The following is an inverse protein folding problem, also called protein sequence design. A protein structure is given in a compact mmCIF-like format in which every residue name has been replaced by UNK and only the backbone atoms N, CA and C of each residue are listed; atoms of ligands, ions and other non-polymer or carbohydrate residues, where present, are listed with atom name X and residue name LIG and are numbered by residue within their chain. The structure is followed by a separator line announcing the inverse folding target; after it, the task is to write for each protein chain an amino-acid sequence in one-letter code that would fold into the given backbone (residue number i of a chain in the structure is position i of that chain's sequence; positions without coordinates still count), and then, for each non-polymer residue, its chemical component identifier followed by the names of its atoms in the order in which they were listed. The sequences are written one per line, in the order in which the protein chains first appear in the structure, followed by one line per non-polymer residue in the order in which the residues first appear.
data_IF_454968226872
#
_entry.id   IF_454968226872
#
_cell.length_a   1.000
_cell.length_b   1.000
_cell.length_c   1.000
_cell.angle_alpha   90.00
_cell.angle_beta   90.00
_cell.angle_gamma   90.00
#
_symmetry.space_group_name_H-M   'P 1'
#
loop_
_entity.id
_entity.type
_entity.pdbx_description
1 polymer ?
#
# COMPACT_ATOMS: atom_id res chain seq x y z
N UNK A 1 34.16 12.85 -20.14
CA UNK A 1 33.35 11.94 -20.08
C UNK A 1 32.25 13.06 -18.67
N UNK A 2 32.43 13.82 -19.14
CA UNK A 2 31.46 15.08 -18.27
C UNK A 2 30.10 15.38 -19.09
N UNK A 3 29.83 15.29 -20.59
CA UNK A 3 28.47 16.00 -21.42
C UNK A 3 27.52 15.21 -21.11
N UNK A 4 27.51 13.85 -21.06
CA UNK A 4 26.45 12.93 -20.42
C UNK A 4 25.92 12.71 -19.04
N UNK A 5 26.51 14.07 -18.21
CA UNK A 5 25.47 14.33 -16.88
C UNK A 5 24.83 15.45 -17.18
N UNK A 6 25.23 16.36 -17.60
CA UNK A 6 24.18 17.60 -18.57
C UNK A 6 22.81 17.31 -19.00
N UNK A 7 23.13 15.99 -19.77
CA UNK A 7 22.00 15.43 -20.51
C UNK A 7 20.97 14.71 -19.59
N UNK A 8 21.37 14.14 -18.30
CA UNK A 8 20.23 13.61 -17.69
C UNK A 8 19.55 14.60 -16.60
N UNK A 9 20.75 15.87 -16.01
CA UNK A 9 20.29 16.97 -14.90
C UNK A 9 19.30 17.17 -15.73
N UNK A 10 19.11 18.21 -16.34
CA UNK A 10 18.36 19.17 -17.15
C UNK A 10 17.65 18.50 -17.53
N UNK A 11 17.01 17.19 -18.04
CA UNK A 11 15.74 16.60 -18.08
C UNK A 11 14.82 16.26 -16.46
N UNK A 12 15.19 16.10 -15.38
CA UNK A 12 15.04 15.76 -14.10
C UNK A 12 14.94 17.45 -13.54
N UNK A 13 15.74 18.28 -13.93
CA UNK A 13 15.18 19.46 -13.54
C UNK A 13 14.09 20.42 -13.78
N UNK A 14 13.82 19.88 -15.18
CA UNK A 14 12.32 20.37 -15.94
C UNK A 14 11.60 19.47 -15.60
N UNK A 15 11.21 18.30 -14.84
CA UNK A 15 10.43 17.48 -14.80
C UNK A 15 9.76 17.71 -13.02
N UNK A 16 11.29 18.40 -12.02
CA UNK A 16 10.56 18.48 -11.08
C UNK A 16 9.86 19.78 -10.99
N UNK A 17 10.23 20.43 -11.93
CA UNK A 17 9.70 22.04 -12.39
C UNK A 17 8.45 21.94 -12.35
N UNK A 18 8.08 20.86 -13.45
CA UNK A 18 6.67 20.84 -14.51
C UNK A 18 6.04 20.28 -13.00
N UNK A 19 6.95 19.22 -12.21
CA UNK A 19 6.24 18.57 -11.11
C UNK A 19 5.43 19.56 -10.12
N UNK A 20 6.58 20.73 -9.69
CA UNK A 20 6.33 21.77 -9.01
C UNK A 20 4.97 22.82 -9.42
N UNK A 21 5.15 23.31 -10.75
CA UNK A 21 4.64 24.29 -11.59
C UNK A 21 3.14 23.38 -11.63
N UNK A 22 3.10 22.09 -11.82
CA UNK A 22 1.65 21.68 -11.75
C UNK A 22 0.87 21.63 -9.98
N UNK A 23 1.68 21.43 -9.23
CA UNK A 23 1.57 21.69 -7.52
C UNK A 23 0.53 23.17 -7.77
N UNK A 24 1.64 24.34 -8.15
CA UNK A 24 1.76 25.39 -8.12
C UNK A 24 0.24 26.30 -8.79
N UNK A 25 0.06 25.45 -9.96
CA UNK A 25 -1.35 25.41 -10.85
C UNK A 25 -2.98 24.97 -10.19
N UNK A 26 -2.56 23.90 -9.62
CA UNK A 26 -3.35 23.34 -8.75
C UNK A 26 -4.06 23.74 -7.48
N UNK A 27 -2.46 24.74 -6.81
CA UNK A 27 -3.22 26.21 -6.26
C UNK A 27 -3.47 27.08 -6.28
N UNK A 28 -3.61 27.39 -7.54
CA UNK A 28 -3.73 28.76 -8.26
C UNK A 28 -5.01 28.59 -8.88
N UNK A 29 -5.81 27.52 -9.67
CA UNK A 29 -7.39 27.25 -9.86
C UNK A 29 -8.40 27.35 -8.06
N UNK A 30 -8.95 28.65 -8.00
CA UNK A 30 -9.84 28.96 -7.29
C UNK A 30 -9.68 27.90 -5.80
N UNK A 31 -8.79 28.17 -5.00
CA UNK A 31 -9.37 27.24 -3.40
C UNK A 31 -10.94 27.38 -3.19
N UNK A 32 -11.56 26.65 -3.40
CA UNK A 32 -12.35 26.22 -2.93
C UNK A 32 -12.18 25.80 -1.37
N UNK A 33 -13.15 26.74 -0.80
CA UNK A 33 -12.63 26.32 1.39
C UNK A 33 -13.22 25.12 1.27
N UNK A 34 -12.39 24.54 1.91
CA UNK A 34 -12.80 22.86 2.67
C UNK A 34 -13.70 22.79 2.77
N UNK A 35 -14.16 21.27 2.20
CA UNK A 35 -15.32 20.86 3.04
C UNK A 35 -15.15 20.28 4.54
N UNK A 36 -16.50 19.73 4.55
CA UNK A 36 -16.45 19.74 6.26
C UNK A 36 -15.74 17.88 6.87
N UNK A 37 -15.55 17.56 5.58
CA UNK A 37 -15.03 15.84 5.91
C UNK A 37 -13.52 16.36 5.45
N UNK A 38 -12.88 16.89 4.84
CA UNK A 38 -11.28 17.50 4.63
C UNK A 38 -11.08 18.66 6.05
N UNK A 39 -11.89 19.00 6.31
CA UNK A 39 -11.48 19.87 7.76
C UNK A 39 -11.33 18.79 8.82
N UNK A 40 -12.24 17.71 8.52
CA UNK A 40 -12.29 16.94 9.87
C UNK A 40 -10.62 16.04 10.13
N UNK A 41 -10.39 15.39 8.67
CA UNK A 41 -8.80 14.94 8.83
C UNK A 41 -7.96 15.59 8.70
N UNK A 42 -8.15 17.13 8.84
CA UNK A 42 -7.00 18.38 9.08
C UNK A 42 -7.09 18.06 10.41
N UNK A 43 -7.72 18.16 11.35
CA UNK A 43 -7.75 18.57 12.54
C UNK A 43 -7.72 17.29 13.06
N UNK A 44 -7.88 15.59 12.76
CA UNK A 44 -7.53 14.44 13.32
C UNK A 44 -5.85 14.43 13.11
N UNK A 45 -5.73 15.10 12.05
CA UNK A 45 -4.20 15.09 11.74
C UNK A 45 -3.12 15.55 12.99
N UNK A 46 -3.60 17.08 12.79
CA UNK A 46 -3.17 17.68 14.10
C UNK A 46 -3.17 17.25 15.59
N UNK A 47 -4.49 16.30 15.89
CA UNK A 47 -4.32 16.16 17.51
C UNK A 47 -3.62 15.05 17.22
N UNK A 48 -3.37 13.68 16.59
CA UNK A 48 -2.56 12.82 16.59
C UNK A 48 -1.51 13.39 16.02
N UNK A 49 -0.64 14.39 15.78
CA UNK A 49 0.42 14.85 15.34
C UNK A 49 1.11 15.22 16.88
N UNK A 50 0.29 15.60 17.83
CA UNK A 50 1.02 16.40 18.84
C UNK A 50 1.51 15.06 19.99
N UNK A 51 0.68 13.76 19.41
CA UNK A 51 0.90 12.69 20.81
C UNK A 51 2.01 11.73 20.21
N UNK A 52 1.97 11.29 18.93
CA UNK A 52 2.27 10.72 18.43
C UNK A 52 4.25 11.35 18.25
N UNK A 53 5.32 10.52 18.85
CA UNK A 53 6.37 10.82 18.55
C UNK A 53 6.81 10.86 16.94
N UNK A 54 7.68 11.59 16.28
CA UNK A 54 8.09 10.86 14.72
C UNK A 54 6.79 11.15 14.01
N UNK A 55 6.36 11.77 14.40
CA UNK A 55 4.93 11.68 13.19
C UNK A 55 5.19 13.01 12.25
N UNK A 56 5.89 13.65 11.91
CA UNK A 56 6.16 15.55 11.30
C UNK A 56 5.92 15.43 9.75
N UNK A 57 5.75 14.29 9.04
CA UNK A 57 4.91 13.79 8.30
C UNK A 57 3.76 14.72 8.24
N UNK A 58 2.59 14.40 9.26
CA UNK A 58 1.63 14.49 9.22
C UNK A 58 1.40 16.19 9.58
N UNK A 59 2.02 16.87 9.62
CA UNK A 59 2.31 18.33 9.54
C UNK A 59 2.35 18.64 7.86
N UNK A 60 2.41 17.99 7.06
CA UNK A 60 1.74 18.34 5.37
C UNK A 60 0.36 18.47 5.64
N UNK A 61 -0.35 17.30 6.35
CA UNK A 61 -1.94 17.44 6.12
C UNK A 61 -1.98 18.92 6.49
N UNK A 62 -2.10 19.19 8.04
CA UNK A 62 -2.82 20.13 8.77
C UNK A 62 -1.81 21.58 8.32
N UNK A 63 -1.39 21.60 7.37
CA UNK A 63 -0.72 22.88 7.02
C UNK A 63 -0.81 22.69 5.66
N UNK A 64 -1.90 22.25 5.13
CA UNK A 64 -2.80 22.07 3.52
C UNK A 64 -1.51 22.22 2.44
N UNK A 65 -0.65 21.51 2.75
CA UNK A 65 0.91 21.16 1.72
C UNK A 65 0.30 20.10 1.12
N UNK A 66 -0.48 19.17 1.45
CA UNK A 66 -1.66 17.98 0.55
C UNK A 66 -2.47 17.71 0.27
N UNK A 67 -2.88 17.52 -0.81
CA UNK A 67 -4.12 17.74 -1.19
C UNK A 67 -4.82 16.34 -1.37
N UNK A 68 -6.65 16.20 -0.96
CA UNK A 68 -7.25 14.77 -0.79
C UNK A 68 -8.35 14.88 -1.66
N UNK A 69 -9.11 14.60 -2.05
CA UNK A 69 -10.69 14.69 -2.55
C UNK A 69 -11.55 14.37 -1.43
N UNK A 70 -12.93 14.93 -1.30
CA UNK A 70 -13.46 14.78 -0.19
C UNK A 70 -14.02 13.05 -0.50
N UNK A 71 -14.29 12.43 -1.44
CA UNK A 71 -14.91 11.10 -1.28
C UNK A 71 -13.84 10.06 -0.72
N UNK A 72 -12.01 10.52 -1.01
CA UNK A 72 -11.07 10.31 -0.30
C UNK A 72 -11.13 10.29 1.58
N UNK A 73 -11.35 11.36 1.46
CA UNK A 73 -11.42 11.97 3.33
C UNK A 73 -13.16 11.62 3.97
N UNK A 74 -14.02 10.83 3.58
CA UNK A 74 -14.54 9.91 3.74
C UNK A 74 -14.67 8.86 3.73
N UNK A 75 -13.95 8.19 2.71
CA UNK A 75 -13.89 6.70 2.70
C UNK A 75 -13.49 6.47 4.14
N UNK A 76 -11.81 7.39 4.15
CA UNK A 76 -11.01 7.33 5.37
C UNK A 76 -12.10 7.34 6.65
N UNK A 77 -12.98 8.17 6.82
CA UNK A 77 -13.49 8.23 7.90
C UNK A 77 -14.52 6.89 8.25
N UNK A 78 -15.37 6.80 7.07
CA UNK A 78 -16.31 5.35 7.07
C UNK A 78 -15.30 4.12 7.78
N UNK A 79 -13.91 4.39 7.30
CA UNK A 79 -12.96 3.16 7.25
C UNK A 79 -12.72 2.77 8.74
N UNK A 80 -11.98 3.98 9.40
CA UNK A 80 -11.76 3.84 10.89
C UNK A 80 -12.83 4.38 11.68
N UNK A 81 -14.27 4.86 11.48
CA UNK A 81 -15.12 4.85 12.05
C UNK A 81 -15.60 3.14 12.56
N UNK A 82 -15.67 2.38 11.06
CA UNK A 82 -15.51 0.85 11.55
C UNK A 82 -14.79 0.21 12.36
N UNK A 83 -13.35 0.70 12.02
CA UNK A 83 -12.09 0.05 13.23
C UNK A 83 -12.56 -0.09 14.36
N UNK A 84 -12.72 1.12 14.48
CA UNK A 84 -12.97 1.69 15.91
C UNK A 84 -13.88 1.37 17.07
N UNK A 85 -14.88 1.17 16.07
CA UNK A 85 -16.34 0.56 16.77
C UNK A 85 -15.98 -1.54 17.28
N UNK A 86 -15.33 -1.72 16.19
CA UNK A 86 -15.44 -3.27 16.36
C UNK A 86 -14.48 -3.63 16.96
N UNK A 87 -13.23 -2.54 17.56
CA UNK A 87 -12.37 -2.80 18.51
C UNK A 87 -12.76 -2.60 19.98
N UNK A 88 -13.85 -1.22 20.06
CA UNK A 88 -14.89 -1.70 21.21
C UNK A 88 -15.95 -3.10 21.91
N UNK A 89 -15.78 -3.58 20.71
CA UNK A 89 -16.57 -4.85 20.76
C UNK A 89 -15.61 -5.88 21.48
N UNK A 90 -14.52 -5.85 20.70
CA UNK A 90 -13.61 -7.37 21.02
C UNK A 90 -12.49 -6.35 21.97
N UNK A 91 -12.76 -7.23 23.26
CA UNK A 91 -11.59 -6.57 24.00
C UNK A 91 -10.73 -8.66 24.29
N UNK A 92 -10.50 -9.28 23.44
CA UNK A 92 -9.88 -10.09 23.39
C UNK A 92 -8.82 -10.95 22.54
N UNK A 93 -7.95 -11.38 22.87
CA UNK A 93 -6.60 -10.70 22.42
C UNK A 93 -6.14 -11.45 20.63
N UNK A 94 -7.19 -11.10 20.10
CA UNK A 94 -7.34 -11.59 18.68
C UNK A 94 -7.92 -10.34 17.75
N UNK A 95 -7.54 -9.60 16.63
CA UNK A 95 -8.01 -9.28 15.46
C UNK A 95 -8.86 -9.43 15.47
N UNK A 96 -10.10 -8.79 14.94
CA UNK A 96 -11.46 -9.07 14.03
C UNK A 96 -11.16 -10.03 13.21
N UNK A 97 -11.32 -11.54 12.49
CA UNK A 97 -11.21 -11.55 11.27
C UNK A 97 -12.05 -10.74 10.78
N UNK A 98 -11.06 -9.70 9.91
CA UNK A 98 -11.67 -8.96 8.95
C UNK A 98 -12.41 -9.37 8.15
N UNK A 99 -13.74 -9.80 7.87
CA UNK A 99 -14.66 -10.11 6.76
C UNK A 99 -14.40 -9.18 6.08
N UNK A 100 -14.65 -9.01 4.07
CA UNK A 100 -14.72 -8.77 3.15
C UNK A 100 -14.57 -7.23 3.17
N UNK A 101 -13.96 -6.68 2.29
CA UNK A 101 -14.33 -4.77 2.77
C UNK A 101 -16.19 -5.03 2.20
N UNK A 102 -16.18 -4.31 3.50
CA UNK A 102 -17.25 -3.02 3.28
C UNK A 102 -17.54 -2.27 2.56
N UNK A 103 -18.38 -2.59 1.37
CA UNK A 103 -19.08 -1.32 0.16
C UNK A 103 -19.65 -0.34 1.35
N UNK A 104 -19.04 0.58 1.20
CA UNK A 104 -19.32 2.39 1.95
C UNK A 104 -20.05 3.39 1.18
N UNK A 105 -21.36 3.53 1.12
CA UNK A 105 -22.07 4.18 0.58
C UNK A 105 -20.93 5.85 1.29
N UNK A 106 -20.35 5.95 0.34
CA UNK A 106 -20.11 7.14 0.27
C UNK A 106 -20.69 8.46 0.24
N UNK A 107 -22.02 8.71 -0.41
CA UNK A 107 -22.72 9.86 0.35
C UNK A 107 -23.84 9.88 0.87
N UNK A 108 -24.11 8.66 1.90
CA UNK A 108 -24.72 8.61 2.51
C UNK A 108 -24.06 9.59 4.59
N UNK A 109 -24.57 10.70 4.25
CA UNK A 109 -24.25 11.73 5.17
C UNK A 109 -24.11 11.02 6.48
N UNK A 110 -25.55 10.69 6.93
CA UNK A 110 -25.92 10.33 8.45
C UNK A 110 -25.09 9.08 8.85
N UNK A 111 -24.23 8.06 8.40
CA UNK A 111 -23.06 7.36 8.06
C UNK A 111 -21.90 7.91 8.23
N UNK A 112 -21.61 8.93 7.50
CA UNK A 112 -20.32 9.39 8.16
C UNK A 112 -20.30 10.61 9.06
N UNK A 113 -21.19 11.05 9.42
CA UNK A 113 -21.39 11.93 11.04
C UNK A 113 -21.24 10.56 12.28
N UNK A 114 -21.86 9.51 11.57
CA UNK A 114 -21.38 8.33 12.97
C UNK A 114 -20.71 8.29 12.99
N UNK A 115 -19.64 8.00 11.55
CA UNK A 115 -18.45 7.69 11.83
C UNK A 115 -17.33 8.23 12.64
N UNK A 116 -17.73 9.73 12.54
CA UNK A 116 -16.92 10.83 12.80
C UNK A 116 -17.39 11.03 14.22
N UNK A 117 -18.58 10.87 14.77
CA UNK A 117 -18.87 10.74 16.28
C UNK A 117 -17.80 9.57 16.93
N UNK A 118 -17.81 8.85 16.65
CA UNK A 118 -17.04 7.35 16.93
C UNK A 118 -15.19 8.13 17.34
N UNK A 119 -14.88 8.48 15.77
CA UNK A 119 -13.50 9.14 15.88
C UNK A 119 -13.09 10.13 16.97
N UNK A 120 -14.42 11.20 17.04
CA UNK A 120 -13.72 11.85 18.21
C UNK A 120 -13.66 11.55 19.42
N UNK A 121 -14.90 10.76 19.97
CA UNK A 121 -15.09 10.07 21.12
C UNK A 121 -13.24 9.33 21.43
N UNK A 122 -12.95 8.64 20.33
CA UNK A 122 -11.52 8.03 20.59
C UNK A 122 -10.68 8.85 20.72
N UNK A 123 -10.33 10.45 19.92
CA UNK A 123 -9.50 11.35 20.30
C UNK A 123 -9.54 12.10 21.25
N UNK A 124 -10.32 12.34 21.87
CA UNK A 124 -10.63 12.81 23.05
C UNK A 124 -9.72 12.12 24.09
N UNK A 125 -9.48 10.48 24.36
CA UNK A 125 -8.95 9.83 24.70
C UNK A 125 -7.56 9.76 24.47
N UNK A 126 -6.93 9.89 22.99
CA UNK A 126 -5.53 10.08 22.76
C UNK A 126 -5.35 12.19 23.07
N UNK A 127 -5.78 12.93 22.81
CA UNK A 127 -6.45 14.04 23.44
C UNK A 127 -5.72 13.88 24.93
N UNK A 128 -6.05 13.25 26.22
CA UNK A 128 -5.78 13.30 27.03
C UNK A 128 -4.13 12.85 27.43
N UNK A 129 -3.89 12.14 26.67
CA UNK A 129 -2.20 11.71 26.55
C UNK A 129 -1.50 12.62 26.67
N UNK A 130 -0.39 12.88 26.91
CA UNK A 130 0.95 13.83 27.28
C UNK A 130 1.33 14.22 25.15
N UNK A 131 2.10 15.07 25.63
CA UNK A 131 2.41 15.60 23.64
C UNK A 131 3.40 14.62 23.71
N UNK A 132 4.28 14.03 22.72
CA UNK A 132 5.12 13.01 22.36
C UNK A 132 5.11 11.94 23.27
N UNK A 133 3.68 11.49 23.78
CA UNK A 133 4.13 10.50 24.74
C UNK A 133 4.57 8.94 24.18
N UNK A 134 3.60 8.87 22.75
CA UNK A 134 3.83 7.58 22.27
C UNK A 134 4.88 7.66 21.28
N UNK A 135 5.41 6.53 21.65
CA UNK A 135 6.68 6.06 20.48
C UNK A 135 6.27 5.24 19.53
N UNK A 136 6.43 5.03 18.05
CA UNK A 136 5.72 4.48 17.16
C UNK A 136 6.76 3.48 16.81
N UNK A 137 7.70 2.97 17.17
CA UNK A 137 8.75 2.24 16.69
C UNK A 137 9.46 2.36 15.91
N UNK A 138 10.81 2.14 15.25
CA UNK A 138 11.58 2.72 14.58
C UNK A 138 11.20 2.08 12.87
N UNK A 139 10.68 0.87 12.96
CA UNK A 139 10.46 -0.17 11.48
C UNK A 139 8.91 1.63 11.14
N UNK A 140 8.08 1.97 12.20
CA UNK A 140 7.11 2.39 11.55
C UNK A 140 7.62 4.24 11.42
N UNK A 141 8.41 4.71 11.97
CA UNK A 141 9.29 5.58 11.28
C UNK A 141 9.93 5.88 10.29
N UNK A 142 10.79 4.80 9.72
CA UNK A 142 11.06 4.85 8.64
C UNK A 142 10.18 4.48 7.34
N UNK A 143 9.06 4.24 7.79
CA UNK A 143 7.82 4.15 6.66
C UNK A 143 7.24 5.37 6.42
N UNK A 144 7.20 5.98 7.59
CA UNK A 144 6.87 7.71 7.73
C UNK A 144 7.72 8.28 6.82
N UNK A 145 9.08 8.28 6.83
CA UNK A 145 9.76 9.25 6.26
C UNK A 145 10.08 8.62 4.36
N UNK A 146 9.92 7.76 4.35
CA UNK A 146 9.60 7.08 3.01
C UNK A 146 8.49 7.69 2.20
N UNK A 147 7.29 7.14 2.95
CA UNK A 147 5.75 7.63 2.49
C UNK A 147 5.79 9.57 2.05
N UNK A 148 7.05 9.84 3.32
CA UNK A 148 7.30 11.34 2.92
C UNK A 148 7.77 12.20 2.00
N UNK A 149 8.77 11.35 1.61
CA UNK A 149 9.72 11.35 0.74
C UNK A 149 8.65 10.80 -0.89
N UNK A 150 8.11 9.70 -0.98
CA UNK A 150 7.77 9.59 -1.88
C UNK A 150 6.36 10.23 -2.58
N UNK A 151 5.37 10.81 -1.75
CA UNK A 151 4.74 11.82 -1.09
C UNK A 151 5.33 13.05 -2.29
N UNK A 152 6.31 13.81 -1.62
CA UNK A 152 7.45 14.72 -2.15
C UNK A 152 8.28 14.48 -3.75
N UNK A 153 8.11 13.15 -4.48
CA UNK A 153 8.47 13.00 -5.52
C UNK A 153 6.93 12.60 -6.33
N UNK A 154 5.90 12.68 -5.67
CA UNK A 154 4.53 12.56 -6.67
C UNK A 154 4.85 11.20 -7.22
N UNK A 155 5.25 10.24 -6.27
CA UNK A 155 4.80 8.52 -6.35
C UNK A 155 3.62 8.28 -5.47
N UNK A 156 3.63 9.19 -4.41
CA UNK A 156 2.35 8.78 -3.53
C UNK A 156 1.51 10.11 -3.72
N UNK A 157 0.10 9.82 -4.24
CA UNK A 157 -0.81 11.29 -4.68
C UNK A 157 -0.91 12.20 -3.55
N UNK A 158 -1.49 11.28 -2.05
CA UNK A 158 -1.63 12.34 -0.59
C UNK A 158 -1.09 11.50 0.62
N UNK A 159 -0.80 12.09 1.81
CA UNK A 159 -0.27 11.36 2.80
C UNK A 159 -1.38 11.06 3.75
N UNK A 160 -2.62 10.95 3.28
CA UNK A 160 -3.55 9.96 4.35
C UNK A 160 -2.73 8.55 4.54
N UNK A 161 -2.37 8.03 4.03
CA UNK A 161 -1.77 6.64 4.40
C UNK A 161 -0.74 6.78 5.53
N UNK A 162 -0.43 8.13 5.69
CA UNK A 162 0.53 8.34 6.86
C UNK A 162 -0.15 8.00 7.91
N UNK A 163 -1.51 9.22 8.19
CA UNK A 163 -1.97 8.97 9.22
C UNK A 163 -2.94 8.18 9.39
N UNK A 164 -3.08 7.04 8.54
CA UNK A 164 -3.76 5.92 8.92
C UNK A 164 -2.91 5.05 9.40
N UNK A 165 -1.59 4.82 9.20
CA UNK A 165 -0.39 4.19 9.76
C UNK A 165 -0.54 4.70 11.19
N UNK A 166 -0.22 6.22 11.45
CA UNK A 166 0.10 6.55 12.78
C UNK A 166 -1.56 6.27 13.54
N UNK A 167 -2.60 6.31 12.97
CA UNK A 167 -3.28 6.04 13.92
C UNK A 167 -3.60 4.07 14.13
N UNK A 168 -3.10 3.46 13.43
CA UNK A 168 -2.65 1.88 13.42
C UNK A 168 -1.86 1.92 14.67
N UNK A 169 -0.85 2.72 14.76
CA UNK A 169 0.05 3.00 16.05
C UNK A 169 -0.65 3.40 17.49
N UNK A 170 -1.19 3.90 17.03
CA UNK A 170 -2.18 4.64 18.32
C UNK A 170 -3.58 3.76 19.24
N UNK A 171 -3.98 3.40 17.81
CA UNK A 171 -5.34 2.04 18.10
C UNK A 171 -4.65 0.42 18.79
N UNK A 172 -3.59 0.40 17.97
CA UNK A 172 -2.83 -0.87 18.98
C UNK A 172 -1.79 -1.14 20.25
N UNK A 173 -1.18 0.31 20.27
CA UNK A 173 -0.71 0.51 21.30
C UNK A 173 0.20 -0.65 21.74
N UNK A 174 0.77 -1.63 21.04
CA UNK A 174 1.34 -3.15 21.10
C UNK A 174 3.14 -2.49 21.50
N UNK A 175 3.31 -3.68 22.67
CA UNK A 175 4.88 -3.29 22.87
C UNK A 175 5.67 -3.47 21.81
N UNK A 176 4.95 -4.75 20.40
CA UNK A 176 5.75 -5.41 19.46
C UNK A 176 5.38 -4.43 18.18
N UNK A 177 6.42 -3.71 17.80
CA UNK A 177 5.95 -2.40 17.01
C UNK A 177 6.75 -2.81 15.72
N UNK A 178 7.30 -4.01 15.81
CA UNK A 178 8.20 -4.35 14.70
C UNK A 178 7.83 -5.04 12.99
N UNK A 179 6.34 -5.58 13.49
CA UNK A 179 5.86 -6.36 12.26
C UNK A 179 4.71 -5.46 11.96
N UNK A 180 4.13 -4.37 12.74
CA UNK A 180 2.94 -2.83 12.66
C UNK A 180 3.34 -2.74 10.87
N UNK A 181 3.94 -2.13 10.30
CA UNK A 181 3.80 -1.40 8.87
C UNK A 181 3.81 -2.82 8.18
N UNK A 182 3.78 -3.85 7.93
CA UNK A 182 3.96 -5.22 7.76
C UNK A 182 2.02 -5.47 7.79
N UNK A 183 1.80 -5.80 8.72
CA UNK A 183 0.08 -5.68 9.15
C UNK A 183 -0.33 -4.75 8.64
N UNK A 184 -0.06 -2.94 9.09
CA UNK A 184 -0.96 -2.55 7.95
C UNK A 184 -0.96 -2.26 6.40
N UNK A 185 0.01 -2.81 5.80
CA UNK A 185 0.61 -2.77 4.44
C UNK A 185 -0.56 -3.90 4.17
N UNK A 186 -0.82 -5.03 4.48
CA UNK A 186 -1.44 -6.10 4.52
C UNK A 186 -2.76 -6.09 4.33
N UNK A 187 -3.35 -4.85 5.62
CA UNK A 187 -4.57 -4.50 5.70
C UNK A 187 -5.05 -3.72 4.46
N UNK A 188 -4.03 -3.12 4.50
CA UNK A 188 -4.37 -1.85 3.05
C UNK A 188 -4.56 -2.65 1.72
N UNK A 189 -3.55 -3.12 1.57
CA UNK A 189 -3.95 -4.14 0.11
C UNK A 189 -5.11 -5.41 0.21
N UNK A 190 -5.86 -5.78 1.54
CA UNK A 190 -7.12 -5.82 1.28
C UNK A 190 -8.34 -5.20 1.52
N UNK A 191 -8.24 -4.00 1.49
CA UNK A 191 -9.55 -3.74 1.79
C UNK A 191 -9.86 -1.91 1.12
N UNK A 192 -8.96 -1.76 0.26
CA UNK A 192 -8.82 -0.69 -0.48
C UNK A 192 -9.14 -1.02 -1.79
N UNK A 193 -10.51 -0.47 -2.40
CA UNK A 193 -10.79 -0.44 -3.52
C UNK A 193 -10.89 0.88 -4.45
N UNK A 194 -10.39 1.96 -3.64
CA UNK A 194 -10.41 3.26 -4.46
C UNK A 194 -8.84 3.32 -3.27
N UNK A 195 -7.94 4.41 -4.15
CA UNK A 195 -6.77 5.10 -3.74
C UNK A 195 -6.07 4.20 -3.16
N UNK A 196 -5.69 2.79 -3.52
CA UNK A 196 -4.85 2.11 -3.38
C UNK A 196 -3.73 2.16 -4.15
N UNK A 197 -2.77 2.11 -2.46
CA UNK A 197 -1.49 2.59 -2.50
C UNK A 197 -0.78 1.73 -3.78
N UNK A 198 -0.38 2.25 -5.10
CA UNK A 198 0.00 1.77 -5.68
C UNK A 198 1.96 1.61 -5.23
N UNK A 199 2.15 2.10 -4.28
CA UNK A 199 3.63 2.13 -4.24
C UNK A 199 3.63 1.43 -2.45
N UNK A 200 4.66 0.70 -2.60
CA UNK A 200 5.15 -0.43 -0.97
C UNK A 200 5.78 0.48 -0.94
N UNK A 201 6.19 1.02 0.67
CA UNK A 201 7.23 1.44 1.21
C UNK A 201 8.03 0.72 1.29
N UNK A 202 9.25 1.14 0.86
CA UNK A 202 10.91 0.85 1.06
C UNK A 202 11.03 -0.31 1.91
N UNK A 203 10.94 0.08 3.31
CA UNK A 203 11.20 -0.49 4.67
C UNK A 203 10.24 -2.17 4.48
N UNK A 204 9.07 -2.31 4.12
CA UNK A 204 8.34 -2.96 3.59
C UNK A 204 8.45 -3.85 2.53
N UNK A 205 9.20 -3.33 1.87
CA UNK A 205 9.56 -3.97 0.55
C UNK A 205 10.78 -4.66 0.20
N UNK A 206 12.02 -4.37 1.19
CA UNK A 206 13.39 -4.51 1.17
C UNK A 206 12.62 -5.97 2.67
N UNK A 207 11.26 -5.99 3.66
CA UNK A 207 11.21 -7.22 4.06
C UNK A 207 10.73 -8.08 3.43
N UNK A 208 9.87 -7.64 2.55
CA UNK A 208 9.19 -8.76 1.49
C UNK A 208 10.12 -9.75 0.35
N UNK A 209 11.40 -9.02 0.50
CA UNK A 209 12.26 -9.44 -0.41
C UNK A 209 13.21 -10.09 0.29
N UNK A 210 13.50 -9.97 1.66
CA UNK A 210 14.31 -11.09 2.10
C UNK A 210 13.64 -12.11 2.40
N UNK A 211 12.44 -11.99 3.14
CA UNK A 211 11.26 -13.06 3.47
C UNK A 211 10.56 -14.35 1.83
N UNK A 212 10.94 -13.68 0.98
CA UNK A 212 11.14 -14.37 -0.50
C UNK A 212 11.59 -15.61 -0.75
N UNK A 213 10.68 -16.44 -0.96
CA UNK A 213 11.90 -17.50 -1.77
C UNK A 213 11.54 -17.19 -3.11
N UNK A 214 12.85 -18.18 -3.48
CA UNK A 214 13.49 -17.63 -4.90
C UNK A 214 12.86 -18.56 -5.53
N UNK A 215 12.29 -18.07 -6.80
CA UNK A 215 11.71 -18.71 -7.19
C UNK A 215 11.95 -18.93 -9.29
N UNK A 216 12.29 -20.05 -10.01
CA UNK A 216 12.24 -20.11 -11.18
C UNK A 216 11.26 -20.37 -12.05
N UNK A 217 11.32 -19.89 -13.44
CA UNK A 217 10.05 -20.26 -14.15
C UNK A 217 10.62 -22.06 -14.67
N UNK A 218 9.53 -22.76 -14.78
CA UNK A 218 10.22 -23.89 -15.30
C UNK A 218 9.65 -24.05 -16.65
N UNK A 219 10.73 -23.86 -17.58
CA UNK A 219 10.92 -23.60 -18.82
C UNK A 219 10.08 -25.18 -20.07
N UNK A 220 9.55 -26.02 -18.77
CA UNK A 220 9.00 -27.26 -19.61
C UNK A 220 7.51 -27.32 -19.25
N UNK A 221 6.82 -26.20 -18.57
CA UNK A 221 5.74 -26.14 -18.29
C UNK A 221 5.13 -24.82 -19.59
N UNK A 222 6.46 -23.84 -19.80
CA UNK A 222 5.89 -22.43 -20.16
C UNK A 222 4.98 -22.41 -21.41
N UNK A 223 4.46 -21.84 -21.99
CA UNK A 223 3.81 -21.57 -23.10
C UNK A 223 4.67 -21.36 -24.34
N UNK A 224 4.47 -22.10 -25.47
CA UNK A 224 5.49 -21.40 -26.29
C UNK A 224 5.70 -19.90 -26.84
N UNK A 225 4.53 -19.04 -26.56
CA UNK A 225 4.63 -17.86 -27.30
C UNK A 225 5.13 -17.22 -25.69
N UNK A 226 5.74 -17.89 -25.01
CA UNK A 226 6.19 -16.72 -24.12
C UNK A 226 7.92 -16.76 -23.91
N UNK A 227 8.75 -15.74 -23.82
CA UNK A 227 9.99 -15.49 -23.56
C UNK A 227 10.32 -15.03 -22.27
N UNK A 228 11.44 -16.58 -22.04
CA UNK A 228 11.99 -16.77 -20.42
C UNK A 228 13.64 -16.40 -21.00
N UNK A 229 13.95 -15.33 -19.60
CA UNK A 229 15.26 -15.18 -19.82
C UNK A 229 15.75 -15.20 -18.54
N UNK A 230 16.69 -15.74 -18.49
CA UNK A 230 17.16 -16.23 -17.47
C UNK A 230 16.87 -17.58 -16.56
N UNK A 231 15.75 -17.36 -16.09
CA UNK A 231 14.74 -17.91 -15.32
C UNK A 231 13.53 -17.39 -14.76
N UNK A 232 13.84 -16.23 -14.67
CA UNK A 232 13.19 -15.48 -13.85
C UNK A 232 12.01 -14.32 -14.68
N UNK A 233 12.20 -14.54 -15.57
CA UNK A 233 11.97 -13.14 -16.52
C UNK A 233 10.92 -13.75 -17.48
N UNK A 234 9.65 -13.33 -17.56
CA UNK A 234 8.82 -13.79 -18.47
C UNK A 234 8.11 -12.46 -19.42
N UNK A 235 8.31 -12.78 -20.79
CA UNK A 235 7.32 -11.79 -21.59
C UNK A 235 6.66 -12.68 -22.96
N UNK A 236 5.87 -11.78 -23.17
CA UNK A 236 5.20 -12.35 -24.44
C UNK A 236 6.11 -12.00 -25.61
N UNK A 237 6.45 -13.22 -26.44
CA UNK A 237 7.02 -13.03 -27.67
C UNK A 237 5.82 -12.58 -28.75
N UNK A 238 6.37 -12.49 -29.96
CA UNK A 238 5.82 -11.84 -30.95
C UNK A 238 5.47 -12.97 -31.53
N UNK A 239 6.38 -14.20 -31.65
CA UNK A 239 6.07 -15.30 -32.38
C UNK A 239 5.94 -16.94 -31.50
N UNK A 240 5.25 -17.31 -31.71
CA UNK A 240 4.86 -18.71 -31.20
C UNK A 240 6.32 -19.66 -31.25
N UNK A 241 7.08 -19.80 -30.50
CA UNK A 241 8.17 -20.91 -30.58
C UNK A 241 7.72 -22.65 -31.31
N UNK A 242 8.53 -22.93 -31.93
CA UNK A 242 8.05 -24.33 -32.18
C UNK A 242 8.54 -25.20 -31.13
N UNK A 243 7.82 -25.89 -30.20
CA UNK A 243 8.57 -26.65 -29.21
C UNK A 243 7.53 -28.14 -28.84
N UNK A 244 7.95 -29.25 -28.62
CA UNK A 244 6.91 -30.66 -27.85
C UNK A 244 5.96 -29.78 -27.09
N UNK A 245 4.91 -30.23 -27.55
CA UNK A 245 3.99 -29.96 -26.58
C UNK A 245 3.40 -31.53 -26.01
N UNK A 246 3.31 -31.28 -24.46
CA UNK A 246 3.36 -32.81 -24.07
C UNK A 246 2.46 -32.14 -22.76
N UNK A 247 1.70 -32.76 -21.91
CA UNK A 247 0.72 -32.75 -20.83
C UNK A 247 1.24 -31.92 -19.67
N UNK A 248 2.03 -31.33 -19.33
CA UNK A 248 2.63 -30.26 -18.74
C UNK A 248 2.94 -28.90 -18.82
N UNK A 249 2.38 -28.80 -20.15
CA UNK A 249 2.88 -27.73 -20.84
C UNK A 249 1.95 -26.88 -21.45
N UNK A 250 1.68 -25.31 -20.61
CA UNK A 250 0.69 -24.60 -21.31
C UNK A 250 0.28 -24.55 -22.39
N UNK A 251 -0.47 -24.66 -23.35
CA UNK A 251 -0.82 -24.65 -24.54
C UNK A 251 -1.69 -23.53 -25.15
N UNK A 252 -2.46 -23.22 -24.28
CA UNK A 252 -3.72 -22.38 -24.65
C UNK A 252 -3.82 -21.05 -23.52
N UNK A 253 -3.10 -20.62 -22.99
CA UNK A 253 -2.81 -20.21 -21.45
C UNK A 253 -1.00 -19.94 -21.28
N UNK A 254 -1.06 -17.67 -22.10
CA UNK A 254 0.16 -17.97 -21.40
C UNK A 254 0.76 -17.99 -20.29
N UNK A 255 1.17 -18.76 -19.92
CA UNK A 255 1.17 -19.24 -18.24
C UNK A 255 2.62 -19.86 -18.17
N UNK A 256 3.25 -20.11 -17.64
CA UNK A 256 4.61 -20.78 -16.97
C UNK A 256 4.34 -21.16 -15.43
N UNK A 257 4.72 -22.29 -15.11
CA UNK A 257 4.82 -22.50 -13.68
C UNK A 257 5.94 -22.49 -13.18
N UNK A 258 6.08 -21.60 -11.36
CA UNK A 258 7.10 -21.14 -10.97
C UNK A 258 7.45 -22.74 -10.32
N UNK A 259 8.38 -23.26 -10.18
CA UNK A 259 9.48 -24.46 -9.03
C UNK A 259 10.29 -23.99 -8.48
N UNK A 260 10.31 -24.34 -6.99
CA UNK A 260 11.35 -23.84 -5.60
C UNK A 260 12.61 -24.58 -6.32
N UNK A 261 13.66 -23.82 -6.31
CA UNK A 261 15.04 -24.24 -6.77
C UNK A 261 15.57 -24.61 -4.98
N UNK A 262 15.89 -26.18 -5.57
CA UNK A 262 15.58 -27.37 -4.37
C UNK A 262 16.15 -26.61 -2.83
N UNK A 263 15.53 -26.23 -1.54
CA UNK A 263 15.37 -26.35 -0.26
C UNK A 263 14.77 -27.73 -0.07
N UNK A 264 15.25 -29.16 0.82
CA UNK A 264 15.14 -30.27 0.92
C UNK A 264 13.93 -30.36 2.15
N UNK A 265 13.11 -31.03 1.76
CA UNK A 265 12.15 -30.99 2.73
C UNK A 265 11.25 -29.97 3.19
N UNK A 266 10.56 -28.94 2.23
CA UNK A 266 9.66 -28.60 2.96
C UNK A 266 8.42 -28.10 1.91
N UNK A 267 7.41 -29.91 2.35
CA UNK A 267 6.16 -29.14 1.48
C UNK A 267 5.05 -28.89 2.17
N UNK A 268 5.14 -28.06 3.54
CA UNK A 268 4.30 -27.84 4.43
C UNK A 268 5.03 -26.11 4.57
N UNK A 269 4.69 -25.30 4.59
CA UNK A 269 3.97 -23.52 4.96
C UNK A 269 3.62 -22.78 3.93
N UNK A 270 3.57 -21.39 4.77
CA UNK A 270 3.19 -20.25 4.06
C UNK A 270 4.34 -19.47 3.34
N UNK A 271 4.61 -19.74 1.99
CA UNK A 271 5.33 -19.04 1.17
C UNK A 271 4.82 -18.29 0.53
N UNK A 272 5.91 -16.83 0.22
CA UNK A 272 6.08 -15.71 0.10
C UNK A 272 6.92 -15.74 -1.52
N UNK A 273 6.24 -14.98 -2.76
CA UNK A 273 7.69 -14.29 -3.67
C UNK A 273 6.71 -12.95 -3.85
N UNK A 274 7.60 -12.19 -4.12
CA UNK A 274 7.70 -10.83 -4.90
C UNK A 274 7.74 -11.11 -6.67
N UNK A 275 7.32 -10.18 -7.57
CA UNK A 275 7.44 -10.21 -8.57
C UNK A 275 7.27 -8.39 -9.40
N UNK A 276 8.30 -8.53 -10.14
CA UNK A 276 7.68 -7.10 -10.91
C UNK A 276 7.40 -6.79 -11.86
N UNK A 277 6.42 -6.50 -12.27
CA UNK A 277 5.05 -6.16 -13.46
C UNK A 277 5.59 -5.19 -14.05
N UNK A 278 5.49 -5.17 -15.65
CA UNK A 278 5.86 -3.90 -16.36
C UNK A 278 4.81 -3.86 -16.53
N UNK A 279 3.89 -2.25 -17.49
CA UNK A 279 3.08 -2.07 -17.74
C UNK A 279 1.88 -2.79 -17.91
N UNK A 280 1.99 -4.10 -18.35
CA UNK A 280 0.58 -4.91 -18.32
C UNK A 280 0.30 -5.99 -17.15
N UNK A 281 -1.02 -5.72 -17.37
CA UNK A 281 -1.35 -6.75 -16.05
C UNK A 281 -1.10 -7.97 -16.36
N UNK A 282 -0.90 -8.65 -15.14
CA UNK A 282 -0.49 -10.56 -15.55
C UNK A 282 -1.49 -10.73 -14.47
N UNK A 283 -2.33 -11.48 -14.69
CA UNK A 283 -3.36 -12.63 -13.51
C UNK A 283 -1.91 -13.90 -12.58
N UNK A 284 -2.30 -13.45 -11.46
CA UNK A 284 -1.07 -14.21 -11.11
C UNK A 284 -2.41 -15.21 -10.20
N UNK A 285 -2.30 -16.71 -10.38
CA UNK A 285 -3.04 -17.53 -9.43
C UNK A 285 -1.94 -18.88 -9.58
N UNK A 286 -2.04 -19.40 -8.36
CA UNK A 286 -1.90 -20.85 -7.58
C UNK A 286 -2.59 -21.91 -8.76
N UNK A 287 -1.93 -22.25 -9.32
CA UNK A 287 -2.62 -23.24 -9.89
C UNK A 287 -2.52 -24.55 -8.77
N UNK A 288 -4.22 -24.87 -8.61
CA UNK A 288 -4.33 -25.58 -7.76
C UNK A 288 -4.38 -27.39 -8.64
N UNK A 289 -3.05 -28.27 -8.32
CA UNK A 289 -3.00 -29.18 -8.72
C UNK A 289 -3.90 -30.36 -8.15
N UNK A 290 -5.21 -30.38 -9.48
CA UNK A 290 -5.95 -31.44 -9.93
C UNK A 290 -5.61 -31.86 -11.62
N UNK A 291 -4.99 -32.84 -11.38
CA UNK A 291 -4.86 -33.95 -12.71
C UNK A 291 -6.39 -34.06 -13.02
N UNK A 292 -7.39 -33.92 -13.84
CA UNK A 292 -8.00 -34.34 -13.97
C UNK A 292 -7.95 -35.11 -15.70
N UNK A 293 -7.53 -36.40 -15.34
CA UNK A 293 -7.47 -37.26 -16.66
C UNK A 293 -8.50 -37.18 -17.29
N UNK A 294 -8.96 -36.59 -18.78
CA UNK A 294 -10.01 -37.59 -19.61
C UNK A 294 -9.09 -37.57 -20.54
#
# INVERSE_FOLDING_TARGET
MMQCFHFIVEPAKNLTAKIKETHKKNKKEKEEPLDEDQLFIVELAKDINRVCQRSEVLEHIWNLDDTWSTLLCRFTILEWGNILERKKVMQSDGWPEMDEAKDFDLYDEQHVQQAKAVILNWVKDVKAQPEQSVWPGEPVVKVLEDLKSAWRWGRVPCLVSALELVMWTLVLQSPEKDNLPQQWLLWKQKTQKIGAIPYVPKPVWDWISDTSVDITLDLDTANPDLLITGDKRMRCGFERKDVPNYHQRFDGWWCATGWKASAPGATTGRWRWASVTGAWVWPKSLPYGRASSR
#
